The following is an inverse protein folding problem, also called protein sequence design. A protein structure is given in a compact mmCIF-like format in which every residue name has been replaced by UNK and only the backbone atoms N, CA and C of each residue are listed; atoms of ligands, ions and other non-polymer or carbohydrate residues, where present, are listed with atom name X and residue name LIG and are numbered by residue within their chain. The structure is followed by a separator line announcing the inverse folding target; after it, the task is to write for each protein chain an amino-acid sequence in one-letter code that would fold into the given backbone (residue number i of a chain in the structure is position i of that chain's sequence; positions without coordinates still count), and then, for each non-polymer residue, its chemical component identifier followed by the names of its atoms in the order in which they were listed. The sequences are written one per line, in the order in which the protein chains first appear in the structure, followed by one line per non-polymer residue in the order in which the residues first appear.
data_IF_023004862962
#
_entry.id   IF_023004862962
#
_cell.length_a   1.000
_cell.length_b   1.000
_cell.length_c   1.000
_cell.angle_alpha   90.00
_cell.angle_beta   90.00
_cell.angle_gamma   90.00
#
_symmetry.space_group_name_H-M   'P 1'
#
loop_
_entity.id
_entity.type
_entity.pdbx_description
1 polymer ?
#
# COMPACT_ATOMS: atom_id res chain seq x y z
N UNK A 1 -8.15 -17.77 -29.12
CA UNK A 1 -6.27 -17.71 -28.51
C UNK A 1 -6.44 -17.54 -27.29
N UNK A 2 -7.64 -18.35 -26.14
CA UNK A 2 -8.04 -18.09 -24.89
C UNK A 2 -7.83 -19.34 -23.83
N UNK A 3 -6.87 -20.33 -24.63
CA UNK A 3 -6.95 -21.21 -23.60
C UNK A 3 -5.35 -21.78 -23.09
N UNK A 4 -4.39 -20.68 -23.59
CA UNK A 4 -3.31 -21.32 -23.42
C UNK A 4 -2.58 -20.73 -21.98
N UNK A 5 -3.48 -19.53 -21.75
CA UNK A 5 -2.90 -19.08 -20.58
C UNK A 5 -3.24 -19.38 -19.28
N UNK A 6 -4.19 -19.82 -19.11
CA UNK A 6 -5.04 -20.42 -17.94
C UNK A 6 -3.77 -21.43 -17.56
N UNK A 7 -2.86 -22.26 -18.07
CA UNK A 7 -1.95 -23.55 -17.41
C UNK A 7 -0.83 -22.79 -16.62
N UNK A 8 -1.04 -22.16 -17.12
CA UNK A 8 1.13 -21.26 -16.68
C UNK A 8 0.68 -20.91 -15.47
N UNK A 9 -0.73 -20.18 -14.49
CA UNK A 9 -0.62 -19.99 -13.39
C UNK A 9 -0.63 -20.47 -12.32
N UNK A 10 -1.02 -21.88 -12.26
CA UNK A 10 -1.38 -22.74 -11.33
C UNK A 10 0.00 -23.80 -11.14
N UNK A 11 0.94 -23.58 -12.56
CA UNK A 11 1.99 -24.52 -12.14
C UNK A 11 3.44 -24.12 -10.76
N UNK A 12 3.32 -22.22 -11.10
CA UNK A 12 4.51 -21.66 -10.36
C UNK A 12 3.85 -21.64 -9.26
N UNK A 13 2.82 -21.83 -8.48
CA UNK A 13 2.39 -21.41 -6.88
C UNK A 13 2.79 -22.63 -6.20
N UNK A 14 3.51 -23.65 -6.27
CA UNK A 14 3.79 -25.12 -5.81
C UNK A 14 5.24 -24.81 -6.05
N UNK A 15 5.86 -24.11 -6.42
CA UNK A 15 7.86 -24.46 -6.55
C UNK A 15 8.52 -23.38 -5.62
N UNK A 16 7.63 -22.49 -4.61
CA UNK A 16 8.95 -21.72 -3.62
C UNK A 16 8.51 -22.38 -2.21
N UNK A 17 8.72 -23.56 -1.63
CA UNK A 17 9.11 -24.03 -0.60
C UNK A 17 10.25 -25.29 -0.59
N UNK A 18 11.47 -24.55 -1.49
CA UNK A 18 12.84 -25.14 -0.81
C UNK A 18 13.58 -24.29 -0.24
N UNK A 19 14.01 -24.43 0.96
CA UNK A 19 15.10 -23.79 1.39
C UNK A 19 17.21 -23.81 1.01
N UNK A 20 17.60 -22.94 1.08
CA UNK A 20 19.45 -23.03 0.44
C UNK A 20 19.70 -24.55 0.64
N UNK A 21 20.13 -25.30 -0.12
CA UNK A 21 21.09 -26.56 -0.11
C UNK A 21 22.42 -25.61 0.50
N UNK A 22 23.36 -25.71 1.59
CA UNK A 22 24.50 -25.73 1.67
C UNK A 22 25.92 -26.00 0.48
N UNK A 23 26.29 -25.51 0.33
CA UNK A 23 27.29 -25.28 -0.38
C UNK A 23 28.79 -25.67 0.23
N UNK A 24 29.19 -26.98 0.09
CA UNK A 24 30.52 -27.16 0.87
C UNK A 24 32.23 -26.88 -0.13
N UNK A 25 32.41 -26.06 0.58
CA UNK A 25 34.23 -25.93 0.31
C UNK A 25 34.65 -26.38 1.43
N UNK A 26 35.61 -26.82 0.46
CA UNK A 26 36.94 -27.76 2.09
C UNK A 26 38.06 -26.49 2.23
N UNK A 27 38.16 -26.73 3.16
CA UNK A 27 39.32 -26.01 3.89
C UNK A 27 40.46 -27.69 5.03
N UNK A 28 41.30 -27.53 4.71
CA UNK A 28 42.23 -28.61 5.86
C UNK A 28 43.43 -27.61 6.28
N UNK A 29 43.19 -27.69 7.85
CA UNK A 29 44.20 -28.41 8.84
C UNK A 29 43.78 -28.17 10.15
N UNK A 30 43.77 -29.11 10.86
CA UNK A 30 44.59 -29.22 12.78
C UNK A 30 43.92 -28.10 13.47
N UNK A 31 43.63 -28.85 14.69
CA UNK A 31 43.85 -28.22 16.32
C UNK A 31 42.76 -28.98 17.09
N UNK A 32 42.86 -30.08 17.48
CA UNK A 32 42.77 -30.68 19.08
C UNK A 32 42.10 -29.82 19.86
N UNK A 33 41.13 -30.08 20.88
CA UNK A 33 40.83 -29.59 21.86
C UNK A 33 39.37 -30.27 22.31
N UNK A 34 39.04 -30.80 23.63
CA UNK A 34 37.99 -31.52 23.48
C UNK A 34 37.03 -30.51 24.43
N UNK A 35 35.63 -31.21 24.10
CA UNK A 35 34.72 -30.42 24.44
C UNK A 35 33.22 -31.99 24.65
N UNK A 36 32.48 -31.21 25.64
CA UNK A 36 31.64 -32.42 26.50
C UNK A 36 30.27 -32.78 25.36
N UNK A 37 29.69 -34.01 25.64
CA UNK A 37 28.91 -34.71 24.95
C UNK A 37 27.40 -34.10 25.57
N UNK A 38 26.82 -33.17 24.67
CA UNK A 38 25.57 -32.94 25.24
C UNK A 38 24.78 -33.72 24.32
N UNK A 39 24.07 -34.95 24.64
CA UNK A 39 22.75 -35.58 24.19
C UNK A 39 21.54 -34.89 23.58
N UNK A 40 21.46 -34.24 22.63
CA UNK A 40 20.34 -34.36 22.45
C UNK A 40 19.18 -34.98 22.24
N UNK A 41 17.58 -34.57 22.53
CA UNK A 41 16.99 -35.73 22.29
C UNK A 41 16.66 -35.43 20.81
N UNK A 42 16.61 -36.71 20.16
CA UNK A 42 15.73 -36.55 18.86
C UNK A 42 14.76 -36.68 19.03
N UNK A 43 13.78 -35.60 18.29
CA UNK A 43 12.54 -35.64 18.57
C UNK A 43 12.36 -35.71 16.42
N UNK A 44 12.11 -37.35 16.54
CA UNK A 44 11.29 -37.74 15.42
C UNK A 44 9.98 -37.18 15.00
N UNK A 45 10.49 -36.37 14.41
CA UNK A 45 9.39 -35.73 13.42
C UNK A 45 8.70 -36.31 12.47
N UNK A 46 7.77 -37.01 12.76
CA UNK A 46 7.45 -37.74 11.40
C UNK A 46 6.42 -37.39 10.71
N UNK A 47 7.26 -36.97 9.37
CA UNK A 47 6.47 -36.13 8.29
C UNK A 47 4.87 -37.57 7.83
N UNK A 48 3.96 -37.16 8.22
CA UNK A 48 2.98 -38.04 8.02
C UNK A 48 2.87 -37.29 6.29
N UNK A 49 2.79 -38.14 5.54
CA UNK A 49 2.26 -38.27 3.85
C UNK A 49 1.09 -37.21 3.75
N UNK A 50 0.89 -35.60 4.30
CA UNK A 50 -0.34 -35.35 3.41
C UNK A 50 -0.19 -35.05 2.35
N UNK A 51 -0.30 -36.17 1.35
CA UNK A 51 -0.95 -36.62 0.01
C UNK A 51 -2.28 -35.93 -0.14
N UNK A 52 -2.06 -34.14 -0.05
CA UNK A 52 -3.84 -33.81 -0.98
C UNK A 52 -3.84 -34.17 -2.21
N UNK A 53 -5.24 -35.08 -2.23
CA UNK A 53 -5.73 -35.53 -3.56
C UNK A 53 -5.92 -34.71 -4.36
N UNK A 54 -5.25 -34.47 -5.36
CA UNK A 54 -6.15 -33.40 -6.42
C UNK A 54 -6.80 -34.29 -7.30
N UNK A 55 -8.17 -33.74 -6.76
CA UNK A 55 -9.16 -34.27 -7.79
C UNK A 55 -9.08 -33.59 -9.10
N UNK A 56 -8.83 -34.35 -10.29
CA UNK A 56 -8.79 -33.74 -11.45
C UNK A 56 -10.40 -33.59 -11.85
N UNK A 57 -10.82 -32.42 -12.02
CA UNK A 57 -12.13 -32.17 -12.62
C UNK A 57 -12.43 -32.59 -14.02
N UNK A 58 -13.51 -32.84 -14.47
CA UNK A 58 -13.74 -32.33 -16.04
C UNK A 58 -14.37 -31.50 -16.20
N UNK A 59 -13.74 -30.69 -17.51
CA UNK A 59 -13.80 -29.87 -18.28
C UNK A 59 -15.72 -29.10 -18.19
N UNK A 60 -16.12 -30.15 -18.31
CA UNK A 60 -17.88 -30.09 -17.76
C UNK A 60 -18.64 -29.36 -16.56
N UNK A 61 -17.46 -30.64 -15.65
CA UNK A 61 -17.78 -30.00 -14.28
C UNK A 61 -17.39 -28.90 -13.54
N UNK A 62 -16.05 -28.36 -14.62
CA UNK A 62 -15.48 -26.80 -14.06
C UNK A 62 -16.34 -25.82 -14.33
N UNK A 63 -17.24 -26.16 -15.99
CA UNK A 63 -17.80 -25.26 -16.57
C UNK A 63 -19.48 -25.20 -15.77
N UNK A 64 -19.86 -26.19 -15.40
CA UNK A 64 -21.05 -26.57 -14.79
C UNK A 64 -20.87 -25.12 -13.04
N UNK A 65 -19.69 -25.48 -12.38
CA UNK A 65 -19.52 -25.01 -11.26
C UNK A 65 -19.10 -23.46 -11.50
N UNK A 66 -18.78 -22.82 -12.49
CA UNK A 66 -18.56 -21.48 -12.74
C UNK A 66 -19.72 -21.04 -13.01
N UNK A 67 -20.69 -21.75 -13.98
CA UNK A 67 -21.95 -21.25 -14.17
C UNK A 67 -22.65 -20.71 -12.42
N UNK A 68 -22.48 -21.68 -11.76
CA UNK A 68 -23.31 -21.61 -10.45
C UNK A 68 -22.58 -20.45 -9.59
N UNK A 69 -21.04 -20.22 -9.51
CA UNK A 69 -20.79 -19.44 -8.57
C UNK A 69 -21.00 -18.15 -9.63
N UNK A 70 -21.16 -17.87 -10.78
CA UNK A 70 -21.67 -16.79 -11.95
C UNK A 70 -22.77 -16.17 -10.97
N UNK A 71 -24.28 -17.19 -11.36
CA UNK A 71 -25.47 -17.42 -10.80
C UNK A 71 -25.90 -16.62 -9.51
N UNK A 72 -24.91 -17.14 -8.73
CA UNK A 72 -24.77 -16.81 -7.25
C UNK A 72 -23.92 -15.34 -6.91
N UNK A 73 -23.39 -15.43 -7.81
CA UNK A 73 -22.78 -13.49 -7.53
C UNK A 73 -23.65 -12.80 -8.06
N UNK A 74 -24.69 -13.39 -9.37
CA UNK A 74 -25.42 -12.25 -9.55
C UNK A 74 -26.81 -11.62 -8.92
N UNK A 75 -27.32 -12.57 -7.91
CA UNK A 75 -27.80 -12.94 -7.21
C UNK A 75 -27.55 -12.22 -5.93
N UNK A 76 -26.73 -12.24 -5.71
CA UNK A 76 -25.54 -11.27 -4.52
C UNK A 76 -25.95 -9.90 -4.98
N UNK A 77 -25.47 -9.56 -6.12
CA UNK A 77 -25.45 -7.92 -6.17
C UNK A 77 -26.53 -7.19 -6.63
N UNK A 78 -27.83 -8.60 -7.19
CA UNK A 78 -29.25 -8.26 -7.15
C UNK A 78 -29.54 -7.77 -5.98
N UNK A 79 -29.48 -8.87 -4.46
CA UNK A 79 -30.22 -8.45 -3.65
C UNK A 79 -29.18 -7.40 -2.56
N UNK A 80 -28.08 -6.91 -2.98
CA UNK A 80 -27.56 -5.68 -2.81
C UNK A 80 -28.21 -4.36 -3.28
N UNK A 81 -29.25 -4.06 -3.99
CA UNK A 81 -29.84 -3.27 -4.99
C UNK A 81 -31.10 -3.45 -4.52
N UNK A 82 -31.75 -4.33 -3.99
CA UNK A 82 -33.53 -4.34 -3.73
C UNK A 82 -33.55 -2.90 -2.85
N UNK A 83 -32.94 -2.93 -1.86
CA UNK A 83 -32.96 -1.64 -1.14
C UNK A 83 -32.90 -0.18 -1.93
N UNK A 84 -32.32 -0.06 -2.89
CA UNK A 84 -31.93 1.24 -3.86
C UNK A 84 -33.45 1.57 -4.08
N UNK A 85 -33.98 3.27 -4.42
CA UNK A 85 -35.08 3.84 -5.20
C UNK A 85 -34.65 3.35 -6.62
N UNK A 86 -35.98 3.20 -7.59
CA UNK A 86 -36.01 3.01 -8.97
C UNK A 86 -34.87 3.84 -9.91
N UNK A 87 -34.86 5.38 -9.01
CA UNK A 87 -34.48 6.36 -9.73
C UNK A 87 -33.04 6.41 -9.58
N UNK A 88 -32.87 5.99 -8.37
CA UNK A 88 -31.21 5.22 -8.16
C UNK A 88 -30.44 4.40 -8.89
N UNK A 89 -31.36 3.32 -9.05
CA UNK A 89 -30.62 2.37 -10.24
C UNK A 89 -30.70 2.93 -11.82
N UNK A 90 -31.61 3.49 -12.21
CA UNK A 90 -31.58 4.54 -13.31
C UNK A 90 -30.67 5.12 -13.62
N UNK A 91 -30.10 6.29 -12.17
CA UNK A 91 -29.15 6.65 -12.59
C UNK A 91 -27.52 6.35 -12.28
N UNK A 92 -27.51 4.83 -11.64
CA UNK A 92 -25.82 4.21 -11.89
C UNK A 92 -25.97 3.85 -12.99
N UNK A 93 -27.37 3.31 -13.99
CA UNK A 93 -26.97 2.45 -15.46
C UNK A 93 -26.49 3.71 -15.85
N UNK A 94 -27.06 4.84 -15.76
CA UNK A 94 -26.39 5.69 -16.52
C UNK A 94 -24.67 6.10 -16.55
N UNK A 95 -24.50 5.91 -14.97
CA UNK A 95 -22.70 6.25 -14.92
C UNK A 95 -22.43 5.14 -15.61
N UNK A 96 -23.03 3.75 -15.58
CA UNK A 96 -22.32 2.64 -16.37
C UNK A 96 -21.92 3.00 -17.94
N UNK A 97 -22.78 4.20 -18.27
CA UNK A 97 -22.57 3.85 -19.58
C UNK A 97 -23.97 3.62 -20.74
N UNK A 98 -24.77 3.77 -19.56
CA UNK A 98 -26.41 3.60 -20.58
C UNK A 98 -26.99 4.41 -20.93
N UNK A 99 -26.57 5.68 -20.96
CA UNK A 99 -27.16 7.18 -21.15
C UNK A 99 -27.62 7.14 -22.66
N UNK A 100 -27.19 6.61 -23.42
CA UNK A 100 -27.62 6.32 -24.81
C UNK A 100 -28.47 5.00 -25.34
N UNK A 101 -28.74 4.32 -24.18
CA UNK A 101 -29.45 3.45 -24.87
C UNK A 101 -31.04 3.91 -24.28
N UNK A 102 -31.86 3.16 -24.46
CA UNK A 102 -33.73 2.94 -23.93
C UNK A 102 -33.24 2.09 -22.81
N UNK A 103 -32.95 3.06 -21.63
CA UNK A 103 -33.20 1.84 -20.41
C UNK A 103 -34.27 1.09 -19.80
N UNK A 104 -34.41 0.15 -19.57
CA UNK A 104 -35.51 -0.93 -19.57
C UNK A 104 -36.33 -0.55 -18.54
N UNK A 105 -37.98 -0.83 -18.93
CA UNK A 105 -38.87 -0.42 -17.97
C UNK A 105 -39.43 -0.88 -17.07
N UNK A 106 -39.36 -0.64 -15.97
CA UNK A 106 -39.81 -1.46 -14.47
C UNK A 106 -38.31 -1.54 -13.74
N UNK A 107 -38.46 -1.98 -12.40
CA UNK A 107 -37.77 -2.48 -11.40
C UNK A 107 -36.94 -3.51 -11.59
N UNK A 108 -37.16 -4.35 -12.02
CA UNK A 108 -36.82 -5.70 -12.62
C UNK A 108 -35.64 -5.44 -12.88
N UNK A 109 -35.76 -4.95 -14.44
CA UNK A 109 -34.92 -5.55 -15.35
C UNK A 109 -33.86 -4.30 -14.90
N UNK A 110 -34.41 -3.54 -14.59
CA UNK A 110 -32.59 -2.18 -13.92
C UNK A 110 -32.44 -2.55 -12.90
N UNK A 111 -33.05 -3.93 -11.96
CA UNK A 111 -32.10 -5.06 -11.00
C UNK A 111 -30.94 -5.67 -11.40
N UNK A 112 -31.70 -6.33 -12.29
CA UNK A 112 -31.31 -7.48 -13.14
C UNK A 112 -29.53 -6.90 -14.42
N UNK A 113 -30.07 -5.49 -14.68
CA UNK A 113 -29.18 -5.30 -16.01
C UNK A 113 -27.49 -4.39 -14.92
N UNK A 114 -28.45 -3.59 -13.74
CA UNK A 114 -27.42 -3.15 -13.09
C UNK A 114 -26.39 -4.21 -12.08
N UNK A 115 -26.87 -5.38 -11.59
CA UNK A 115 -26.06 -6.30 -11.33
C UNK A 115 -25.35 -7.03 -12.05
N UNK A 116 -25.85 -7.34 -13.19
CA UNK A 116 -24.45 -7.70 -14.22
C UNK A 116 -23.49 -6.58 -14.55
N UNK A 117 -23.93 -5.65 -14.71
CA UNK A 117 -23.15 -4.65 -14.78
C UNK A 117 -21.68 -4.48 -14.05
N UNK A 118 -22.10 -4.64 -12.58
CA UNK A 118 -21.75 -4.56 -11.79
C UNK A 118 -20.84 -5.77 -11.35
N UNK A 119 -21.43 -6.98 -11.47
CA UNK A 119 -20.61 -8.27 -11.84
C UNK A 119 -19.55 -8.13 -12.92
N UNK A 120 -19.31 -7.93 -13.68
CA UNK A 120 -18.58 -7.45 -14.70
C UNK A 120 -17.87 -6.53 -14.44
N UNK A 121 -17.91 -5.24 -13.26
CA UNK A 121 -16.82 -4.48 -13.30
C UNK A 121 -16.20 -5.32 -12.06
N UNK A 122 -16.54 -5.49 -11.33
CA UNK A 122 -16.17 -6.29 -9.94
C UNK A 122 -15.11 -7.38 -10.58
N UNK A 123 -15.75 -8.17 -11.57
CA UNK A 123 -14.82 -8.96 -12.55
C UNK A 123 -13.37 -8.00 -12.66
N UNK A 124 -12.98 -7.27 -12.80
CA UNK A 124 -11.48 -6.63 -13.17
C UNK A 124 -11.10 -5.88 -11.43
N UNK A 125 -11.87 -5.64 -10.97
CA UNK A 125 -11.42 -6.03 -9.40
C UNK A 125 -9.92 -6.71 -8.80
N UNK A 126 -8.59 -6.32 -8.27
CA UNK A 126 -7.72 -7.46 -8.27
C UNK A 126 -7.96 -6.98 -6.86
N UNK A 127 -7.73 -8.26 -6.32
CA UNK A 127 -7.67 -8.30 -4.35
C UNK A 127 -7.19 -9.56 -4.08
N UNK A 128 -6.29 -9.19 -2.56
CA UNK A 128 -5.55 -9.94 -2.17
C UNK A 128 -5.37 -9.55 -0.63
N UNK A 129 -5.38 -10.86 0.40
CA UNK A 129 -5.39 -10.38 1.40
C UNK A 129 -4.48 -9.30 1.76
N UNK A 130 -4.44 -8.30 2.89
CA UNK A 130 -3.48 -7.36 3.30
C UNK A 130 -2.22 -7.76 3.80
N UNK A 131 -1.35 -7.33 2.63
CA UNK A 131 -0.02 -8.14 3.21
C UNK A 131 0.50 -6.72 3.43
N UNK A 132 1.47 -6.92 4.86
CA UNK A 132 2.57 -6.06 5.63
C UNK A 132 3.83 -6.67 5.54
N UNK A 133 4.90 -5.84 5.82
CA UNK A 133 6.03 -5.99 6.09
C UNK A 133 6.02 -6.37 7.76
N UNK A 134 6.94 -8.04 7.83
CA UNK A 134 6.52 -8.70 9.09
C UNK A 134 7.33 -7.37 10.02
N UNK A 135 6.89 -7.39 11.52
CA UNK A 135 7.35 -6.69 12.36
C UNK A 135 8.79 -7.57 13.06
N UNK A 136 9.87 -7.19 13.30
CA UNK A 136 11.13 -7.88 14.25
C UNK A 136 11.03 -6.60 15.37
N UNK A 137 11.91 -7.42 16.10
CA UNK A 137 13.22 -6.47 16.88
C UNK A 137 13.97 -5.63 15.98
N UNK A 138 14.61 -5.84 15.27
CA UNK A 138 15.07 -5.01 14.48
C UNK A 138 14.15 -4.12 13.20
N UNK A 139 13.06 -5.04 12.98
CA UNK A 139 12.43 -3.96 11.88
C UNK A 139 11.04 -3.65 12.92
N UNK A 140 11.01 -2.72 13.30
CA UNK A 140 9.65 -1.60 14.23
C UNK A 140 8.54 -1.85 13.30
N UNK A 141 8.91 -0.86 11.99
CA UNK A 141 8.17 -0.83 11.08
C UNK A 141 7.56 -1.91 10.24
N UNK A 142 5.81 -1.52 9.53
CA UNK A 142 5.41 -2.15 8.95
C UNK A 142 4.90 -1.85 7.50
N UNK A 143 4.97 -2.02 6.40
CA UNK A 143 4.54 -1.16 5.20
C UNK A 143 3.58 -2.55 4.34
N UNK A 144 2.91 -1.48 3.85
CA UNK A 144 2.00 -2.20 2.70
C UNK A 144 2.67 -2.85 1.46
N UNK A 145 2.19 -3.43 0.68
CA UNK A 145 2.97 -4.39 -0.22
C UNK A 145 1.49 -5.35 -0.81
N UNK A 146 2.44 -4.29 -2.37
CA UNK A 146 1.72 -5.49 -3.29
C UNK A 146 2.55 -6.14 -4.02
N UNK A 147 2.08 -7.87 -4.32
CA UNK A 147 3.02 -8.64 -5.51
C UNK A 147 2.55 -8.33 -6.75
N UNK A 148 3.76 -8.08 -7.63
CA UNK A 148 3.50 -7.62 -8.85
C UNK A 148 4.60 -8.66 -9.76
N UNK A 149 3.72 -8.87 -10.30
CA UNK A 149 4.27 -9.94 -11.95
C UNK A 149 5.72 -9.17 -12.79
N UNK A 150 6.36 -9.26 -12.50
CA UNK A 150 7.96 -8.79 -12.88
C UNK A 150 8.51 -9.59 -13.87
N UNK A 151 8.64 -9.44 -14.83
CA UNK A 151 8.48 -10.05 -16.32
C UNK A 151 10.22 -10.53 -16.59
N UNK A 152 9.84 -12.21 -16.22
CA UNK A 152 11.44 -13.17 -16.61
C UNK A 152 11.84 -13.20 -15.28
N UNK A 153 11.42 -11.94 -14.00
CA UNK A 153 11.92 -12.51 -12.69
C UNK A 153 10.51 -13.06 -11.74
N UNK A 154 9.45 -13.00 -12.04
CA UNK A 154 8.09 -13.27 -11.16
C UNK A 154 7.65 -12.77 -10.59
N UNK A 155 7.47 -13.06 -9.52
CA UNK A 155 6.41 -12.12 -8.63
C UNK A 155 7.61 -11.75 -7.52
N UNK A 156 7.37 -10.49 -7.30
CA UNK A 156 8.07 -9.41 -6.55
C UNK A 156 7.29 -8.35 -5.96
N UNK A 157 7.43 -8.55 -4.45
CA UNK A 157 7.04 -7.32 -3.19
C UNK A 157 7.27 -5.84 -3.38
N UNK A 158 6.30 -5.29 -3.66
CA UNK A 158 6.86 -3.76 -3.46
C UNK A 158 5.71 -2.66 -2.54
N UNK A 159 6.82 -1.85 -2.22
CA UNK A 159 5.97 -1.15 -1.29
C UNK A 159 5.35 -0.51 -1.61
N UNK A 160 3.80 0.18 -1.16
CA UNK A 160 2.77 0.86 -1.92
C UNK A 160 3.42 2.29 -0.46
N UNK A 161 3.73 3.56 -1.44
CA UNK A 161 4.07 4.59 -0.84
C UNK A 161 3.66 5.83 -1.54
N UNK A 162 2.45 6.98 -1.24
CA UNK A 162 1.86 8.20 -1.50
C UNK A 162 2.63 8.93 -1.15
N UNK A 163 3.96 9.00 -0.68
CA UNK A 163 5.34 9.54 -0.39
C UNK A 163 5.71 9.92 -1.56
N UNK A 164 6.10 8.97 -2.50
CA UNK A 164 6.65 8.55 -3.63
C UNK A 164 6.11 9.27 -4.83
N UNK A 165 6.75 10.01 -5.71
CA UNK A 165 6.34 10.72 -7.16
C UNK A 165 5.85 9.22 -7.93
N UNK A 166 6.89 8.40 -8.14
CA UNK A 166 7.31 7.53 -9.29
C UNK A 166 7.36 5.78 -8.61
N UNK A 167 7.83 5.02 -8.93
CA UNK A 167 8.19 3.91 -9.19
C UNK A 167 9.94 3.70 -8.54
N UNK A 168 9.98 3.15 -7.74
CA UNK A 168 11.89 3.05 -7.28
C UNK A 168 12.00 1.76 -7.15
N UNK A 169 12.97 1.16 -7.85
CA UNK A 169 13.57 -0.52 -7.57
C UNK A 169 14.93 -0.52 -6.87
N UNK A 170 15.09 -1.67 -6.09
CA UNK A 170 16.28 -1.77 -5.62
C UNK A 170 17.65 -1.76 -6.71
N UNK A 171 18.74 -2.15 -6.21
CA UNK A 171 20.02 -2.92 -7.06
C UNK A 171 19.91 -4.06 -7.24
N UNK A 172 19.28 -4.65 -6.48
CA UNK A 172 18.90 -6.10 -6.46
C UNK A 172 17.67 -6.52 -7.69
N UNK A 173 16.42 -6.16 -7.58
CA UNK A 173 15.88 -5.99 -8.70
C UNK A 173 16.45 -5.70 -9.99
N UNK A 174 17.25 -4.32 -10.09
CA UNK A 174 17.77 -4.15 -11.16
C UNK A 174 18.52 -5.17 -11.87
N UNK A 175 19.68 -6.34 -10.61
CA UNK A 175 20.44 -6.42 -11.19
C UNK A 175 20.07 -8.04 -11.57
N UNK A 176 18.64 -8.28 -11.05
CA UNK A 176 17.67 -9.57 -11.51
C UNK A 176 17.24 -9.40 -13.28
N UNK A 177 17.17 -8.03 -13.02
CA UNK A 177 16.78 -7.58 -14.63
C UNK A 177 17.35 -7.53 -15.49
N UNK A 178 18.80 -8.04 -15.49
CA UNK A 178 19.87 -7.79 -15.92
C UNK A 178 20.15 -6.65 -16.56
N UNK A 179 19.82 -5.38 -16.08
CA UNK A 179 19.97 -4.02 -16.40
C UNK A 179 21.37 -3.18 -15.84
N UNK A 180 22.43 -2.89 -16.59
CA UNK A 180 23.69 -2.95 -15.97
C UNK A 180 23.36 -1.37 -15.17
N UNK A 181 24.47 -1.30 -14.04
CA UNK A 181 24.82 -0.13 -13.76
C UNK A 181 24.65 1.37 -13.90
N UNK A 182 25.55 1.11 -15.09
CA UNK A 182 25.29 2.11 -16.02
C UNK A 182 24.24 2.78 -17.13
N UNK A 183 23.33 1.86 -17.45
CA UNK A 183 21.83 2.14 -17.56
C UNK A 183 21.23 3.06 -17.49
N UNK A 184 20.82 4.37 -18.51
CA UNK A 184 19.64 5.21 -17.72
C UNK A 184 20.22 6.70 -17.87
N UNK A 185 19.12 7.54 -17.16
CA UNK A 185 19.97 9.12 -16.95
C UNK A 185 20.48 9.13 -16.07
N UNK A 186 21.23 10.11 -15.12
CA UNK A 186 21.44 10.48 -13.79
C UNK A 186 20.13 11.55 -13.54
N UNK A 187 19.02 11.32 -12.90
CA UNK A 187 18.37 12.36 -12.48
C UNK A 187 18.35 13.29 -10.68
N UNK A 188 17.62 14.02 -10.62
CA UNK A 188 18.33 14.77 -9.01
C UNK A 188 16.78 14.02 -8.38
N UNK A 189 16.73 13.29 -7.68
CA UNK A 189 15.55 12.89 -6.75
C UNK A 189 15.60 14.10 -5.11
N UNK A 190 14.52 13.50 -4.42
CA UNK A 190 14.36 14.12 -2.71
C UNK A 190 14.15 12.75 -2.40
N UNK A 191 14.47 12.45 -1.12
CA UNK A 191 14.16 11.46 0.08
C UNK A 191 14.16 12.38 1.14
N UNK A 192 14.10 11.33 2.66
CA UNK A 192 14.07 11.65 3.59
C UNK A 192 15.49 12.16 4.36
N UNK A 193 16.18 11.62 3.18
CA UNK A 193 18.06 12.64 3.88
C UNK A 193 18.13 13.47 2.96
N UNK A 194 17.30 14.23 2.46
CA UNK A 194 17.28 15.23 1.35
C UNK A 194 17.69 15.16 -0.17
N UNK A 195 18.38 15.85 -1.20
CA UNK A 195 18.59 16.13 -2.65
C UNK A 195 19.11 14.68 -2.32
N UNK A 196 18.98 13.69 -3.55
CA UNK A 196 19.98 12.52 -4.20
C UNK A 196 20.14 12.32 -5.85
N UNK A 197 21.25 11.92 -5.94
CA UNK A 197 21.38 11.59 -7.65
C UNK A 197 21.28 10.14 -7.76
N UNK A 198 20.09 9.93 -8.11
CA UNK A 198 19.23 8.52 -9.36
C UNK A 198 19.65 8.43 -10.60
N UNK A 199 19.55 7.18 -11.18
CA UNK A 199 19.67 6.48 -12.12
C UNK A 199 18.10 5.93 -12.40
N UNK A 200 17.48 6.92 -13.09
CA UNK A 200 16.23 6.56 -14.52
C UNK A 200 16.45 5.46 -15.34
N UNK A 201 16.09 4.06 -14.99
CA UNK A 201 15.58 2.83 -15.79
C UNK A 201 14.66 2.59 -16.28
N UNK A 202 14.74 1.93 -17.39
CA UNK A 202 12.96 1.48 -18.19
C UNK A 202 12.84 0.08 -17.65
N UNK A 203 11.33 -0.13 -17.17
CA UNK A 203 11.60 -1.50 -16.61
C UNK A 203 10.22 -2.23 -17.75
N UNK A 204 10.68 -3.37 -17.57
CA UNK A 204 10.06 -4.26 -18.42
C UNK A 204 8.18 -4.34 -18.51
N UNK A 205 7.44 -5.38 -19.01
CA UNK A 205 5.88 -5.27 -18.58
C UNK A 205 5.91 -5.51 -17.50
N UNK A 206 5.15 -5.15 -16.54
CA UNK A 206 4.64 -4.93 -14.95
C UNK A 206 3.47 -5.39 -15.09
N UNK A 207 2.88 -6.56 -14.04
CA UNK A 207 1.41 -7.33 -14.11
C UNK A 207 0.96 -7.26 -12.38
N UNK A 208 -0.49 -6.13 -12.18
CA UNK A 208 -0.70 -6.56 -10.86
C UNK A 208 -2.10 -7.51 -11.23
N UNK A 209 -1.88 -8.79 -11.24
CA UNK A 209 -3.00 -9.87 -11.33
C UNK A 209 -2.92 -10.00 -13.16
N UNK A 210 -4.65 -9.65 -13.50
CA UNK A 210 -4.33 -9.98 -15.01
C UNK A 210 -4.04 -8.43 -15.85
N UNK A 211 -4.34 -7.33 -14.64
CA UNK A 211 -3.92 -5.90 -15.41
C UNK A 211 -2.66 -5.75 -15.13
N UNK A 212 -2.66 -5.24 -16.79
CA UNK A 212 -1.24 -4.48 -17.32
C UNK A 212 -0.71 -3.02 -16.59
N UNK A 213 0.62 -3.13 -15.90
CA UNK A 213 0.69 -1.97 -15.45
C UNK A 213 1.55 -0.74 -16.62
N UNK A 214 0.74 0.69 -16.74
CA UNK A 214 1.63 1.62 -17.53
C UNK A 214 2.74 2.52 -16.58
N UNK A 215 3.75 1.14 -16.30
CA UNK A 215 5.38 2.10 -15.44
C UNK A 215 5.68 1.03 -16.09
N UNK A 216 6.64 2.59 -17.14
CA UNK A 216 7.81 2.60 -17.86
C UNK A 216 9.11 2.46 -17.60
N UNK A 217 9.05 3.12 -16.32
CA UNK A 217 10.46 4.20 -15.97
C UNK A 217 9.72 4.09 -14.20
N UNK A 218 11.38 3.66 -13.62
CA UNK A 218 11.94 4.03 -12.44
C UNK A 218 13.23 4.53 -11.91
N UNK A 219 13.20 4.49 -11.17
CA UNK A 219 14.51 5.35 -10.50
C UNK A 219 14.93 4.10 -9.36
N UNK A 220 16.60 3.73 -9.69
CA UNK A 220 17.34 2.68 -8.81
C UNK A 220 17.22 3.93 -7.80
N UNK A 221 17.34 2.66 -6.43
CA UNK A 221 17.32 3.60 -5.08
C UNK A 221 18.30 2.06 -4.05
N UNK A 222 18.69 2.62 -2.92
CA UNK A 222 19.03 1.36 -2.05
C UNK A 222 17.74 1.91 -0.73
N UNK A 223 17.14 0.79 -0.86
CA UNK A 223 16.51 0.47 0.38
C UNK A 223 16.87 -0.47 1.23
N UNK A 224 17.40 0.11 2.20
CA UNK A 224 17.95 -0.11 3.17
C UNK A 224 16.57 -0.94 4.38
N UNK A 225 16.46 -2.92 3.64
CA UNK A 225 15.00 -3.14 4.66
C UNK A 225 15.97 -3.85 5.89
N UNK A 226 15.64 -3.32 6.83
CA UNK A 226 16.09 -4.19 8.15
C UNK A 226 14.68 -5.35 8.48
N UNK A 227 13.98 -5.48 7.35
CA UNK A 227 12.64 -6.36 6.88
C UNK A 227 13.38 -7.76 6.66
N UNK A 228 12.20 -8.87 6.89
CA UNK A 228 13.03 -10.31 6.98
C UNK A 228 12.13 -10.49 5.37
N UNK A 229 11.54 -9.46 4.72
CA UNK A 229 10.79 -9.78 3.59
C UNK A 229 11.86 -8.87 2.24
N UNK A 230 12.58 -9.70 1.64
CA UNK A 230 12.70 -8.96 0.54
C UNK A 230 11.72 -8.34 -0.65
N UNK A 231 11.94 -6.76 -0.93
CA UNK A 231 11.03 -5.98 -1.60
C UNK A 231 11.97 -5.50 -2.51
N UNK A 232 11.47 -5.28 -3.94
CA UNK A 232 12.20 -5.22 -5.27
C UNK A 232 12.14 -3.56 -5.25
N UNK A 233 11.20 -2.95 -4.38
CA UNK A 233 10.57 -1.20 -4.85
C UNK A 233 9.99 -0.86 -4.20
N UNK A 234 9.77 -0.16 -4.95
CA UNK A 234 8.22 1.17 -4.05
C UNK A 234 7.98 1.43 -5.30
N UNK A 235 6.09 1.94 -5.32
CA UNK A 235 5.39 1.94 -6.25
C UNK A 235 4.73 3.16 -5.38
N UNK A 236 4.90 4.52 -5.88
CA UNK A 236 4.39 5.80 -6.07
C UNK A 236 3.18 6.27 -6.12
N UNK A 237 3.06 7.27 -6.72
CA UNK A 237 1.59 8.42 -6.85
C UNK A 237 1.26 7.59 -8.47
N UNK A 238 2.36 7.29 -9.31
CA UNK A 238 2.61 7.28 -10.71
C UNK A 238 1.36 5.91 -10.89
N UNK A 239 1.93 4.73 -9.65
CA UNK A 239 0.78 3.26 -9.85
C UNK A 239 -0.53 3.87 -8.87
N UNK A 240 -0.11 4.47 -7.97
CA UNK A 240 -1.68 4.55 -6.97
C UNK A 240 -2.32 5.13 -7.86
N UNK A 241 -2.59 6.07 -8.46
CA UNK A 241 -3.36 7.02 -9.42
C UNK A 241 -3.90 5.82 -10.46
N UNK A 242 -3.35 4.64 -10.86
CA UNK A 242 -3.78 3.66 -11.89
C UNK A 242 -5.11 2.87 -11.29
N UNK A 243 -5.13 3.24 -10.20
CA UNK A 243 -6.81 2.80 -9.09
C UNK A 243 -7.00 3.28 -8.02
N UNK A 244 -8.41 3.16 -7.34
CA UNK A 244 -9.05 3.09 -6.91
C UNK A 244 -8.93 2.29 -5.46
N UNK A 245 -7.76 2.24 -4.37
CA UNK A 245 -7.50 1.52 -3.67
C UNK A 245 -8.40 1.18 -2.83
N UNK A 246 -8.70 0.28 -2.47
CA UNK A 246 -9.24 -0.09 -0.92
C UNK A 246 -8.99 -0.78 0.03
N UNK A 247 -8.04 -0.31 1.11
CA UNK A 247 -7.66 -1.05 2.41
C UNK A 247 -8.52 -1.59 3.61
N UNK A 248 -8.96 -2.81 3.80
CA UNK A 248 -9.83 -3.06 4.99
C UNK A 248 -9.34 -3.84 5.84
N UNK A 249 -9.11 -2.67 6.87
CA UNK A 249 -8.16 -3.76 8.18
C UNK A 249 -9.19 -4.86 8.85
N UNK A 250 -10.82 -4.44 8.70
CA UNK A 250 -11.45 -5.59 9.38
C UNK A 250 -11.65 -7.07 8.78
N UNK A 251 -11.72 -7.07 7.96
CA UNK A 251 -11.35 -7.99 6.72
C UNK A 251 -10.12 -8.64 5.82
N UNK A 252 -8.91 -7.82 6.58
CA UNK A 252 -7.48 -8.09 6.25
C UNK A 252 -7.12 -8.18 4.42
N UNK A 253 -7.87 -6.92 3.97
CA UNK A 253 -7.95 -7.30 2.50
C UNK A 253 -7.27 -6.05 1.98
N UNK A 254 -6.80 -6.18 0.70
CA UNK A 254 -6.48 -4.94 0.13
C UNK A 254 -6.77 -5.14 -1.50
N UNK A 255 -7.54 -4.60 -1.88
CA UNK A 255 -8.40 -4.20 -3.49
C UNK A 255 -7.96 -3.14 -4.35
N UNK A 256 -7.31 -3.57 -5.54
CA UNK A 256 -7.28 -2.03 -6.53
C UNK A 256 -8.88 -2.27 -7.64
N UNK A 257 -8.83 -1.26 -7.55
CA UNK A 257 -10.47 -1.16 -8.38
C UNK A 257 -10.28 -0.45 -9.49
N UNK A 258 -10.22 -0.66 -10.95
CA UNK A 258 -10.53 0.61 -11.92
C UNK A 258 -10.94 1.76 -11.70
N UNK A 259 -10.46 2.89 -12.37
CA UNK A 259 -10.62 3.88 -11.83
C UNK A 259 -12.35 4.56 -12.52
N UNK A 260 -13.18 4.67 -11.71
CA UNK A 260 -14.68 4.99 -11.57
C UNK A 260 -15.76 4.08 -10.79
N UNK A 261 -14.94 3.45 -10.26
CA UNK A 261 -15.88 2.41 -9.75
C UNK A 261 -16.78 3.14 -8.34
N UNK A 262 -16.01 4.03 -7.67
CA UNK A 262 -16.64 4.81 -6.68
C UNK A 262 -18.03 5.67 -7.34
N UNK A 263 -17.51 6.12 -8.44
CA UNK A 263 -18.60 7.08 -9.01
C UNK A 263 -19.61 6.30 -9.71
N UNK A 264 -19.15 4.86 -9.98
CA UNK A 264 -20.33 4.16 -10.45
C UNK A 264 -21.28 3.14 -9.09
N UNK A 265 -20.65 4.01 -8.33
CA UNK A 265 -21.18 2.80 -6.78
C UNK A 265 -21.06 1.58 -7.07
N UNK A 266 -19.45 1.01 -7.80
CA UNK A 266 -19.14 -0.46 -7.83
C UNK A 266 -18.32 -0.71 -6.43
N UNK A 267 -17.75 0.67 -5.81
CA UNK A 267 -16.81 0.87 -4.70
C UNK A 267 -17.58 1.23 -3.57
N UNK A 268 -18.53 0.52 -2.93
CA UNK A 268 -19.26 1.71 -2.31
C UNK A 268 -18.53 2.54 -1.24
N UNK A 269 -18.57 3.73 -0.76
CA UNK A 269 -18.47 4.35 0.36
C UNK A 269 -18.86 5.09 1.35
N UNK A 270 -20.05 4.87 0.74
CA UNK A 270 -21.53 5.69 1.57
C UNK A 270 -20.91 5.63 3.06
N UNK A 271 -21.21 6.63 3.87
CA UNK A 271 -21.13 6.76 5.61
C UNK A 271 -19.40 6.80 5.37
N UNK A 272 -18.27 6.89 4.85
CA UNK A 272 -17.19 7.02 4.86
C UNK A 272 -17.32 9.32 4.87
N UNK A 273 -15.83 9.26 5.91
CA UNK A 273 -15.92 10.84 5.58
C UNK A 273 -14.92 10.86 4.44
N UNK A 274 -15.14 11.59 3.57
CA UNK A 274 -14.67 12.33 1.93
C UNK A 274 -13.73 13.44 2.77
N UNK A 275 -12.69 13.35 2.54
CA UNK A 275 -11.28 14.32 2.35
C UNK A 275 -11.03 14.94 1.18
N UNK A 276 -11.05 16.19 0.71
CA UNK A 276 -10.55 16.34 -0.96
C UNK A 276 -8.74 16.70 -0.62
N UNK A 277 -8.11 16.53 -1.74
CA UNK A 277 -6.51 16.28 -1.22
C UNK A 277 -6.04 17.40 -2.53
N UNK A 278 -5.43 18.45 -1.73
CA UNK A 278 -4.36 19.30 -2.60
C UNK A 278 -3.31 18.42 -3.24
N UNK A 279 -3.02 19.26 -4.23
CA UNK A 279 -1.91 18.59 -5.12
C UNK A 279 -0.52 20.02 -4.50
N UNK A 280 0.44 19.35 -3.74
CA UNK A 280 1.75 20.41 -3.37
C UNK A 280 2.64 20.00 -3.70
N UNK A 281 3.58 20.81 -3.77
CA UNK A 281 4.91 20.93 -4.26
C UNK A 281 5.54 19.59 -4.41
N UNK A 282 5.66 19.09 -5.85
CA UNK A 282 6.54 18.24 -6.27
C UNK A 282 5.63 17.06 -6.90
N UNK A 283 4.08 17.47 -7.02
CA UNK A 283 3.15 16.70 -7.01
C UNK A 283 2.62 15.45 -6.44
N UNK A 284 3.33 15.99 -4.97
CA UNK A 284 2.46 14.90 -3.85
C UNK A 284 0.75 15.50 -3.63
N UNK A 285 0.13 14.47 -2.51
CA UNK A 285 -1.44 15.51 -2.14
C UNK A 285 -0.76 15.34 -1.35
N UNK A 286 -1.64 16.38 -0.56
CA UNK A 286 -1.84 16.15 0.87
C UNK A 286 -3.45 16.76 1.68
N UNK A 287 -3.58 16.60 2.73
CA UNK A 287 -5.33 16.95 3.58
C UNK A 287 -5.27 18.15 4.15
N UNK A 288 -5.48 18.84 4.26
CA UNK A 288 -5.68 20.02 5.17
C UNK A 288 -5.87 19.42 6.93
N UNK A 289 -4.84 19.86 8.05
CA UNK A 289 -4.89 19.24 8.92
C UNK A 289 -4.93 20.37 10.09
N UNK A 290 -5.75 20.61 10.88
CA UNK A 290 -5.58 21.47 12.26
C UNK A 290 -5.22 20.35 13.32
N UNK A 291 -4.92 20.97 14.13
CA UNK A 291 -3.97 19.91 15.59
C UNK A 291 -4.19 20.74 16.80
N UNK A 292 -5.17 20.68 17.65
CA UNK A 292 -5.68 21.41 19.01
C UNK A 292 -5.93 22.50 18.51
N UNK A 293 -7.29 22.89 17.90
CA UNK A 293 -7.95 23.70 17.01
C UNK A 293 -6.66 24.97 16.40
N UNK A 294 -5.78 24.86 16.12
CA UNK A 294 -4.81 25.55 15.30
C UNK A 294 -5.50 25.93 14.16
N UNK A 295 -4.76 27.02 13.53
CA UNK A 295 -5.17 27.12 12.45
C UNK A 295 -4.51 25.85 11.16
N UNK A 296 -5.15 25.82 10.27
CA UNK A 296 -5.33 24.43 8.92
C UNK A 296 -3.97 24.59 8.72
N UNK A 297 -2.95 23.93 8.05
CA UNK A 297 -1.73 23.07 7.70
C UNK A 297 -1.70 22.02 6.88
N UNK A 298 -0.81 21.94 5.57
CA UNK A 298 -1.10 20.80 4.47
C UNK A 298 -0.53 19.31 5.74
N UNK A 299 -1.21 18.31 5.53
CA UNK A 299 -0.70 17.07 5.94
C UNK A 299 -0.47 16.66 4.78
N UNK A 300 0.75 16.14 3.96
CA UNK A 300 1.14 15.28 2.93
C UNK A 300 0.90 13.70 3.24
N UNK A 301 0.07 13.31 2.24
CA UNK A 301 -0.21 11.80 2.68
C UNK A 301 0.71 10.47 2.02
N UNK A 302 1.16 9.99 3.29
CA UNK A 302 2.49 8.92 3.03
C UNK A 302 2.39 7.71 3.43
N UNK A 303 2.02 6.49 2.41
CA UNK A 303 1.83 5.65 3.23
C UNK A 303 3.14 4.59 3.34
N UNK A 304 4.20 5.21 3.11
CA UNK A 304 5.67 4.52 3.54
C UNK A 304 5.75 4.88 4.63
N UNK A 305 4.87 6.38 5.03
CA UNK A 305 5.21 6.62 6.96
C UNK A 305 4.56 5.47 7.91
N UNK A 306 5.17 4.71 8.50
CA UNK A 306 4.51 4.53 9.58
C UNK A 306 3.73 4.95 10.79
N UNK A 307 4.22 6.55 10.82
CA UNK A 307 3.99 6.95 11.91
C UNK A 307 4.02 8.84 11.26
N UNK A 308 3.14 9.26 11.56
CA UNK A 308 2.74 10.59 11.37
C UNK A 308 3.97 11.81 12.44
N UNK A 309 4.37 12.25 11.51
CA UNK A 309 5.40 13.11 11.45
C UNK A 309 5.23 14.80 11.48
N UNK A 310 5.50 15.62 12.40
CA UNK A 310 5.18 17.02 12.17
C UNK A 310 6.95 17.66 12.08
N UNK A 311 7.01 19.29 11.42
CA UNK A 311 8.16 20.04 11.53
C UNK A 311 8.04 20.40 12.98
N UNK A 312 8.74 21.60 13.44
CA UNK A 312 8.47 21.75 14.48
C UNK A 312 7.70 23.30 14.56
N UNK A 313 7.53 24.04 13.06
CA UNK A 313 6.59 25.10 12.85
C UNK A 313 5.04 24.20 12.79
N UNK A 314 4.66 23.10 12.56
CA UNK A 314 3.74 23.01 12.99
C UNK A 314 2.90 22.30 14.62
N UNK A 315 4.24 21.68 15.08
CA UNK A 315 3.97 21.71 16.56
C UNK A 315 4.01 22.67 17.32
N UNK A 316 4.81 23.70 16.69
CA UNK A 316 4.93 25.03 17.53
C UNK A 316 2.96 25.70 17.41
N UNK A 317 2.43 25.47 16.26
CA UNK A 317 1.38 26.04 15.78
C UNK A 317 0.04 25.41 16.64
N UNK A 318 0.89 23.86 17.16
CA UNK A 318 -0.08 23.15 17.92
C UNK A 318 -0.17 23.50 19.63
N UNK A 319 0.75 24.17 19.57
CA UNK A 319 0.73 24.49 21.10
C UNK A 319 2.09 24.04 21.49
N UNK A 320 2.87 22.73 20.92
CA UNK A 320 3.81 22.51 21.33
C UNK A 320 5.31 23.72 21.56
N UNK A 321 5.89 23.13 22.54
CA UNK A 321 6.89 24.22 22.62
C UNK A 321 8.19 22.72 22.87
N UNK A 322 9.11 23.91 22.58
CA UNK A 322 10.88 23.37 22.26
C UNK A 322 11.25 22.86 23.67
N UNK A 323 11.25 22.38 24.85
CA UNK A 323 11.64 22.33 26.05
C UNK A 323 13.50 22.36 25.97
N UNK A 324 13.82 24.18 26.63
CA UNK A 324 15.12 23.95 26.61
C UNK A 324 16.02 23.16 27.86
N UNK A 325 16.75 22.85 28.08
CA UNK A 325 17.67 22.03 28.41
C UNK A 325 17.63 22.03 30.10
N UNK A 326 17.83 24.00 30.45
CA UNK A 326 17.20 24.36 31.56
C UNK A 326 16.07 23.80 32.54
N UNK A 327 15.23 23.68 32.23
CA UNK A 327 13.58 23.26 32.79
C UNK A 327 13.69 21.78 32.40
N UNK A 328 14.24 20.89 33.88
CA UNK A 328 13.86 19.47 33.87
C UNK A 328 12.34 19.07 34.14
N UNK A 329 11.17 19.55 33.56
CA UNK A 329 10.20 19.06 33.57
C UNK A 329 9.48 17.72 32.81
N UNK A 330 9.36 16.74 33.54
CA UNK A 330 9.26 15.41 32.88
C UNK A 330 7.94 15.40 31.80
N UNK A 331 8.73 16.11 30.58
CA UNK A 331 7.55 15.63 29.14
C UNK A 331 8.50 14.20 29.25
N UNK A 332 7.65 13.17 27.95
CA UNK A 332 7.99 11.93 27.57
C UNK A 332 8.60 12.10 26.70
N UNK A 333 10.68 12.81 26.26
CA UNK A 333 10.81 13.00 25.57
C UNK A 333 11.92 11.54 25.27
N UNK A 334 11.67 11.17 24.22
CA UNK A 334 11.97 9.97 24.11
C UNK A 334 13.36 10.08 23.00
N UNK A 335 15.06 10.79 23.44
CA UNK A 335 15.78 11.05 22.58
C UNK A 335 16.10 9.70 22.04
N UNK A 336 16.30 9.19 20.70
CA UNK A 336 16.70 8.76 19.52
C UNK A 336 18.00 9.07 18.62
N UNK A 337 19.01 8.55 19.45
CA UNK A 337 20.48 9.30 18.64
C UNK A 337 20.66 8.50 17.19
N UNK A 338 21.16 9.35 16.43
CA UNK A 338 21.58 8.76 14.92
C UNK A 338 23.06 8.27 15.46
N UNK A 339 23.41 7.36 14.61
CA UNK A 339 25.39 6.61 14.64
C UNK A 339 26.02 7.21 14.03
N UNK A 340 25.66 8.79 13.66
CA UNK A 340 26.60 9.64 13.37
C UNK A 340 26.77 10.79 14.45
N UNK A 341 26.58 10.37 15.22
CA UNK A 341 26.89 11.81 16.27
C UNK A 341 26.50 13.46 16.69
N UNK A 342 26.04 13.62 15.29
CA UNK A 342 25.17 14.69 15.31
C UNK A 342 24.04 14.98 16.04
N UNK A 343 23.80 16.21 16.83
CA UNK A 343 23.16 16.40 17.69
C UNK A 343 21.19 15.54 16.95
N UNK A 344 21.14 14.67 17.42
CA UNK A 344 20.29 14.35 17.53
C UNK A 344 18.30 15.47 17.61
N UNK A 345 18.15 15.36 16.34
CA UNK A 345 16.51 15.72 16.33
C UNK A 345 15.56 15.29 17.31
N UNK A 346 15.36 16.08 18.69
CA UNK A 346 14.41 15.75 20.01
C UNK A 346 13.32 14.77 18.96
N UNK A 347 12.94 13.64 19.20
CA UNK A 347 11.97 13.48 18.84
C UNK A 347 10.85 13.65 20.37
N UNK A 348 9.50 14.55 20.24
CA UNK A 348 8.55 14.52 20.86
C UNK A 348 7.58 13.97 20.56
N UNK A 349 6.77 12.81 21.64
CA UNK A 349 5.61 12.03 21.03
C UNK A 349 4.41 13.16 22.00
N UNK A 350 3.85 13.27 21.93
CA UNK A 350 2.33 14.36 22.37
C UNK A 350 0.91 13.58 21.62
N UNK A 351 0.22 13.41 23.06
CA UNK A 351 -1.08 13.12 22.46
C UNK A 351 -1.62 14.40 22.05
N UNK A 352 -1.87 14.84 20.38
CA UNK A 352 -2.90 16.05 19.98
C UNK A 352 -4.46 15.48 19.37
N UNK A 353 -4.90 16.64 19.54
CA UNK A 353 -6.41 16.57 18.82
C UNK A 353 -6.07 16.80 17.54
N UNK A 354 -6.43 15.68 16.46
CA UNK A 354 -6.13 16.02 15.23
C UNK A 354 -7.43 16.01 14.45
N UNK A 355 -7.57 16.94 13.50
CA UNK A 355 -8.83 17.24 12.63
C UNK A 355 -8.14 17.42 11.31
N UNK A 356 -8.49 16.66 10.69
CA UNK A 356 -8.32 15.98 8.58
C UNK A 356 -9.42 16.86 7.70
N UNK A 357 -9.01 17.37 6.75
CA UNK A 357 -10.00 17.78 5.51
C UNK A 357 -10.87 19.35 6.31
N UNK A 358 -11.51 20.13 5.69
CA UNK A 358 -12.05 21.17 5.17
C UNK A 358 -13.44 21.36 6.59
N UNK A 359 -13.34 22.29 6.58
CA UNK A 359 -14.40 22.77 7.73
C UNK A 359 -15.72 22.46 7.15
N UNK A 360 -16.04 21.94 5.92
CA UNK A 360 -17.24 21.62 5.72
C UNK A 360 -17.52 20.52 5.55
N UNK A 361 -16.06 19.63 5.50
CA UNK A 361 -16.28 17.79 5.82
C UNK A 361 -15.05 17.49 6.68
N UNK A 362 -14.96 17.62 7.91
CA UNK A 362 -13.75 17.65 8.75
C UNK A 362 -14.19 16.16 8.92
N UNK A 363 -12.99 15.67 9.51
CA UNK A 363 -12.84 14.16 9.76
C UNK A 363 -11.89 14.12 11.36
N UNK A 364 -12.45 13.67 12.35
CA UNK A 364 -11.69 13.53 13.50
C UNK A 364 -11.47 11.88 13.84
N UNK A 365 -10.27 11.64 14.11
CA UNK A 365 -9.89 10.04 14.21
C UNK A 365 -10.30 10.09 16.03
N UNK A 366 -11.20 8.96 15.75
CA UNK A 366 -11.67 8.12 16.80
C UNK A 366 -10.67 8.07 18.70
N UNK A 367 -9.46 8.22 18.69
CA UNK A 367 -8.37 8.17 19.29
C UNK A 367 -7.07 9.26 19.11
N UNK A 368 -6.94 9.56 20.04
CA UNK A 368 -6.13 10.48 20.13
C UNK A 368 -4.47 10.01 20.03
N UNK A 369 -3.91 10.80 19.15
CA UNK A 369 -2.58 10.41 17.98
C UNK A 369 -1.76 10.87 18.92
N UNK A 370 -0.49 10.03 19.07
CA UNK A 370 1.10 10.08 19.33
C UNK A 370 1.65 10.32 18.19
N UNK A 371 1.46 11.92 18.10
CA UNK A 371 2.48 12.54 16.72
C UNK A 371 3.74 12.65 16.93
N UNK A 372 4.87 12.58 16.18
CA UNK A 372 6.68 12.38 16.00
C UNK A 372 6.54 13.67 16.02
N UNK A 373 7.15 14.55 16.60
CA UNK A 373 7.68 16.51 16.28
C UNK A 373 9.59 15.85 15.51
N UNK A 374 9.54 16.04 13.89
CA UNK A 374 11.04 16.24 13.88
C UNK A 374 10.85 17.15 12.41
N UNK A 375 12.36 17.98 11.88
CA UNK A 375 12.50 18.67 10.87
C UNK A 375 12.95 17.27 9.55
N UNK A 376 12.31 16.83 8.93
CA UNK A 376 13.07 16.23 7.66
C UNK A 376 13.81 16.53 7.04
N UNK A 377 14.86 16.44 6.23
CA UNK A 377 15.29 17.36 4.97
C UNK A 377 14.33 17.38 3.91
N UNK A 378 13.59 16.25 3.55
CA UNK A 378 13.00 16.27 2.57
C UNK A 378 11.57 17.48 2.11
N UNK A 379 11.26 17.96 3.17
CA UNK A 379 10.47 18.74 3.89
C UNK A 379 10.72 20.09 2.85
N UNK A 380 11.79 20.18 3.85
CA UNK A 380 12.96 21.66 3.21
C UNK A 380 12.78 21.62 1.56
N UNK A 381 13.41 20.94 1.23
CA UNK A 381 13.48 19.96 -0.25
C UNK A 381 12.07 20.31 -1.10
N UNK A 382 10.90 20.03 -0.29
CA UNK A 382 9.73 20.71 -1.36
C UNK A 382 9.50 22.02 -1.01
N UNK A 383 10.49 22.62 -0.53
CA UNK A 383 9.29 24.30 -0.52
C UNK A 383 8.66 24.23 0.89
N UNK A 384 9.14 23.73 1.70
CA UNK A 384 8.25 23.56 2.90
C UNK A 384 8.78 24.47 4.23
N UNK A 385 10.21 24.39 3.99
CA UNK A 385 11.05 25.26 4.75
C UNK A 385 10.65 25.48 5.94
N UNK A 386 10.01 26.71 6.80
CA UNK A 386 9.67 27.02 7.18
C UNK A 386 7.99 27.47 7.50
N UNK A 387 7.24 26.57 6.84
CA UNK A 387 6.13 26.66 7.17
C UNK A 387 5.68 25.18 7.48
N UNK A 388 4.76 25.38 8.66
CA UNK A 388 4.01 24.51 9.02
C UNK A 388 3.47 22.94 8.63
N UNK A 389 3.92 21.83 8.11
CA UNK A 389 3.13 20.68 7.33
C UNK A 389 3.94 19.28 8.50
N UNK A 390 2.67 18.18 7.83
CA UNK A 390 2.88 17.63 8.44
C UNK A 390 3.08 15.94 7.52
N UNK A 391 3.68 14.96 7.31
CA UNK A 391 3.84 13.92 6.92
C UNK A 391 2.65 13.06 7.62
N UNK A 392 1.79 12.55 6.91
CA UNK A 392 0.68 11.83 7.47
C UNK A 392 0.84 10.37 7.22
N UNK A 393 1.51 9.74 8.27
CA UNK A 393 1.69 8.16 8.28
C UNK A 393 0.55 7.57 8.07
N UNK A 394 0.52 6.21 7.97
CA UNK A 394 0.19 4.95 8.08
C UNK A 394 -0.79 4.66 9.10
N UNK A 395 -0.27 5.09 10.71
CA UNK A 395 -0.81 4.91 11.68
C UNK A 395 -2.45 5.63 12.15
N UNK A 396 -2.33 6.85 11.03
CA UNK A 396 -3.57 7.76 10.73
C UNK A 396 -4.28 7.19 10.15
N UNK A 397 -3.48 6.62 8.87
CA UNK A 397 -4.38 6.29 7.60
C UNK A 397 -5.37 4.97 7.63
N UNK A 398 -4.70 4.50 9.21
CA UNK A 398 -5.04 2.65 9.13
C UNK A 398 -6.25 3.00 9.81
N UNK A 399 -7.15 3.21 9.63
CA UNK A 399 -8.99 3.39 9.76
C UNK A 399 -9.08 2.08 9.49
N UNK A 400 -10.47 1.41 10.38
CA UNK A 400 -11.00 0.26 9.51
C UNK A 400 -11.25 0.10 8.03
N UNK A 401 -11.56 1.29 7.37
CA UNK A 401 -11.63 1.18 5.87
C UNK A 401 -10.87 2.04 5.26
N UNK A 402 -10.04 2.43 4.29
CA UNK A 402 -9.18 3.21 3.96
C UNK A 402 -9.50 3.41 2.64
N UNK A 403 -10.34 4.22 1.47
CA UNK A 403 -9.95 3.97 -0.02
C UNK A 403 -9.54 5.39 -0.22
N UNK A 404 -8.72 5.61 -1.40
CA UNK A 404 -7.99 5.83 -2.31
C UNK A 404 -8.51 6.31 -3.40
N UNK A 405 -8.86 7.50 -3.69
CA UNK A 405 -8.98 8.22 -5.03
C UNK A 405 -8.25 8.76 -5.66
N UNK A 406 -6.64 8.89 -5.68
CA UNK A 406 -5.49 9.64 -5.64
C UNK A 406 -5.52 10.47 -7.31
N UNK A 407 -6.27 9.74 -8.32
CA UNK A 407 -6.37 10.27 -9.58
C UNK A 407 -7.11 11.47 -9.19
N UNK A 408 -8.72 11.39 -8.85
CA UNK A 408 -9.35 12.31 -7.99
C UNK A 408 -9.21 13.22 -7.12
N UNK A 409 -8.40 13.31 -6.62
CA UNK A 409 -7.55 13.73 -5.63
C UNK A 409 -8.27 13.76 -4.20
N UNK A 410 -8.98 12.80 -3.97
CA UNK A 410 -9.95 12.33 -2.74
C UNK A 410 -9.60 11.20 -1.90
N UNK A 411 -9.61 11.31 -0.73
CA UNK A 411 -9.99 9.83 -0.15
C UNK A 411 -10.76 9.72 0.80
N UNK A 412 -11.35 8.41 1.55
CA UNK A 412 -12.55 8.41 2.27
C UNK A 412 -11.84 7.58 3.04
N UNK A 413 -12.49 7.87 4.54
CA UNK A 413 -11.98 7.27 6.11
C UNK A 413 -13.07 7.07 6.47
N UNK A 414 -13.42 5.30 7.61
CA UNK A 414 -14.02 5.33 8.15
C UNK A 414 -14.25 4.69 9.70
#
# INVERSE_FOLDING_TARGET
MSSLLQGRLQSHYLATCRGPQPLSHAVKRCGVKKTRTFQKPQLLFRLQDVRRLIVARSADELAALAAEAQREALARERDALLRQPEEALRARLIKHGFAEQVLPDGREMLLEFLAEANLKARSQVVSYPLRKTPRSPRAVKSFLVAPIDVEDVGFVNFLLDSGSSGALITAELRESLGLSPLDGQVVKGVDSSGLTLRQKVRLPTLRLGPQLLDIRDAYVTTLKSDHDIDVGGVLGLNFLRMFELEICQDRQRMAFHPPGHIDKGVLDVEGMARLNCDVLKGGLLGVPVSLNGSARFPAILDLGANFSILNWPAAELAGVRRVSEADGSASSVQEVSNADGQRSNRIRRGLLDVVLGDEGSPYVPNRAMALMVRDIPSIAALGFGDAPVMVLGYDLLSADRLVLDLRNQRIFVK
#
